data_IF_160541778666
#
_entry.id   IF_160541778666
#
_cell.length_a   1.000
_cell.length_b   1.000
_cell.length_c   1.000
_cell.angle_alpha   90.00
_cell.angle_beta   90.00
_cell.angle_gamma   90.00
#
_symmetry.space_group_name_H-M   'P 1'
#
loop_
_entity.id
_entity.type
_entity.pdbx_description
1 polymer ?
#
# COMPACT_ATOMS: atom_id res chain seq x y z
N UNK A 1 1.08 -3.21 15.53
CA UNK A 1 1.91 -3.34 16.15
C UNK A 1 2.07 -3.99 17.94
N UNK A 2 0.72 -3.72 18.38
CA UNK A 2 0.25 -4.01 19.29
C UNK A 2 0.47 -5.74 19.92
N UNK A 3 0.21 -6.39 18.53
CA UNK A 3 0.49 -8.04 19.35
C UNK A 3 1.98 -8.35 19.19
N UNK A 4 3.18 -7.35 18.67
CA UNK A 4 4.60 -7.71 18.82
C UNK A 4 4.94 -7.18 20.15
N UNK A 5 4.27 -6.14 20.16
CA UNK A 5 4.88 -5.24 21.74
C UNK A 5 4.35 -6.20 22.87
N UNK A 6 3.09 -6.43 22.87
CA UNK A 6 2.47 -7.93 23.51
C UNK A 6 3.63 -9.00 24.02
N UNK A 7 4.32 -9.61 22.74
CA UNK A 7 4.95 -10.49 22.42
C UNK A 7 6.07 -10.25 22.84
N UNK A 8 6.55 -9.15 23.23
CA UNK A 8 8.01 -8.71 23.95
C UNK A 8 8.00 -8.63 25.25
N UNK A 9 6.86 -8.18 25.78
CA UNK A 9 6.73 -8.17 27.27
C UNK A 9 6.58 -9.22 27.77
N UNK A 10 5.77 -10.22 27.09
CA UNK A 10 5.66 -11.61 27.31
C UNK A 10 5.91 -12.53 27.08
N UNK A 11 5.69 -13.53 25.82
CA UNK A 11 5.62 -14.67 24.93
C UNK A 11 5.26 -14.69 23.76
N UNK A 12 6.20 -15.16 23.00
CA UNK A 12 4.64 -15.30 21.09
C UNK A 12 3.95 -16.30 21.67
N UNK A 13 3.81 -17.75 22.72
CA UNK A 13 3.20 -17.99 22.56
C UNK A 13 1.14 -17.00 23.28
N UNK A 14 1.67 -16.58 24.53
CA UNK A 14 0.79 -15.82 24.76
C UNK A 14 -0.08 -14.73 24.14
N UNK A 15 1.17 -13.83 23.25
CA UNK A 15 0.54 -13.36 22.26
C UNK A 15 -0.57 -14.14 21.66
N UNK A 16 -0.25 -15.42 20.77
CA UNK A 16 -1.15 -16.18 20.42
C UNK A 16 -2.08 -16.38 20.77
N UNK A 17 -2.43 -16.39 21.92
CA UNK A 17 -3.60 -16.98 22.64
C UNK A 17 -4.46 -15.83 22.66
N UNK A 18 -3.83 -14.63 23.21
CA UNK A 18 -4.47 -13.64 23.26
C UNK A 18 -5.37 -13.11 22.30
N UNK A 19 -4.37 -12.58 21.21
CA UNK A 19 -4.71 -12.10 20.10
C UNK A 19 -5.59 -12.88 19.18
N UNK A 20 -5.54 -14.26 19.63
CA UNK A 20 -6.47 -15.62 18.19
C UNK A 20 -5.45 -15.23 16.79
N UNK A 21 -4.40 -15.17 16.99
CA UNK A 21 -3.34 -15.25 15.94
C UNK A 21 -2.13 -16.24 15.84
N UNK A 22 -2.18 -16.89 14.94
CA UNK A 22 -0.90 -18.22 15.07
C UNK A 22 0.40 -17.46 14.70
N UNK A 23 0.87 -18.81 16.07
CA UNK A 23 2.15 -18.60 16.27
C UNK A 23 3.10 -18.11 15.58
N UNK A 24 3.33 -18.41 14.07
CA UNK A 24 3.94 -17.93 12.78
C UNK A 24 4.09 -16.67 12.51
N UNK A 25 2.73 -16.05 12.51
CA UNK A 25 2.81 -15.25 11.93
C UNK A 25 2.85 -13.84 12.93
N UNK A 26 2.92 -14.09 14.67
CA UNK A 26 3.40 -13.49 15.64
C UNK A 26 4.66 -13.31 15.46
N UNK A 27 5.63 -14.57 14.90
CA UNK A 27 7.07 -14.22 14.47
C UNK A 27 7.29 -13.50 13.67
N UNK A 28 7.07 -14.21 12.24
CA UNK A 28 7.34 -13.23 11.45
C UNK A 28 7.10 -11.83 11.58
N UNK A 29 5.97 -11.54 12.26
CA UNK A 29 5.67 -9.86 12.59
C UNK A 29 6.71 -9.48 13.76
N UNK A 30 7.44 -10.18 14.71
CA UNK A 30 8.30 -9.79 15.55
C UNK A 30 10.07 -9.50 14.71
N UNK A 31 9.64 -10.52 13.27
CA UNK A 31 10.71 -10.51 12.87
C UNK A 31 10.78 -9.18 11.84
N UNK A 32 9.67 -8.53 11.43
CA UNK A 32 9.78 -6.80 10.90
C UNK A 32 9.14 -6.25 11.45
N UNK A 33 9.10 -6.27 12.41
CA UNK A 33 9.03 -5.12 13.28
C UNK A 33 9.56 -3.70 12.73
N UNK A 34 10.70 -3.67 12.67
CA UNK A 34 11.65 -2.55 12.18
C UNK A 34 10.74 -1.92 11.08
N UNK A 35 10.39 -2.84 9.95
CA UNK A 35 9.70 -2.24 8.38
C UNK A 35 8.37 -2.24 8.57
N UNK A 36 7.65 -2.58 9.92
CA UNK A 36 6.27 -2.53 10.16
C UNK A 36 6.38 -1.22 10.99
N UNK A 37 7.52 -0.59 11.56
CA UNK A 37 7.56 0.42 12.24
C UNK A 37 7.69 1.62 11.39
N UNK A 38 8.82 1.41 10.47
CA UNK A 38 8.81 2.15 9.62
C UNK A 38 7.85 2.46 8.20
N UNK A 39 7.16 1.60 8.17
CA UNK A 39 6.01 1.71 7.21
C UNK A 39 4.86 2.60 8.40
N UNK A 40 4.49 2.50 9.31
CA UNK A 40 3.48 2.97 10.47
C UNK A 40 4.26 5.12 10.64
N UNK A 41 5.54 4.73 10.63
CA UNK A 41 5.59 6.18 10.53
C UNK A 41 5.68 7.21 8.85
N UNK A 42 6.23 6.37 8.01
CA UNK A 42 5.93 6.60 6.26
C UNK A 42 4.37 7.29 6.24
N UNK A 43 3.98 6.61 6.53
CA UNK A 43 2.12 6.64 5.95
C UNK A 43 1.88 7.70 7.77
N UNK A 44 0.93 8.24 7.79
CA UNK A 44 0.69 9.03 8.83
C UNK A 44 -0.68 8.10 8.97
N UNK A 45 -0.91 7.34 10.21
CA UNK A 45 -1.99 6.20 10.30
C UNK A 45 -2.63 6.58 11.63
N UNK A 46 -3.90 7.48 10.99
CA UNK A 46 -4.99 7.65 11.11
C UNK A 46 -5.93 6.58 10.56
N UNK A 47 -6.25 6.12 9.52
CA UNK A 47 -6.96 5.58 8.58
C UNK A 47 -6.02 4.05 8.07
N UNK A 48 -7.20 3.17 8.22
CA UNK A 48 -7.62 1.28 7.72
C UNK A 48 -6.78 1.38 6.28
N UNK A 49 -5.46 2.03 5.78
CA UNK A 49 -4.72 2.10 4.64
C UNK A 49 -3.60 1.26 4.94
N UNK A 50 -2.93 0.72 6.21
CA UNK A 50 -2.25 -0.53 6.69
C UNK A 50 -2.50 -1.59 7.04
N UNK A 51 -3.13 -1.87 5.21
CA UNK A 51 -3.57 -3.50 4.77
C UNK A 51 -2.06 -3.95 4.18
N UNK A 52 -1.50 -3.22 3.89
CA UNK A 52 -0.03 -3.74 2.53
C UNK A 52 0.99 -3.94 3.95
N UNK A 53 0.85 -5.16 4.55
CA UNK A 53 1.77 -5.18 5.38
C UNK A 53 2.59 -6.32 4.40
N UNK A 54 4.17 -6.13 4.54
CA UNK A 54 5.20 -6.59 3.44
C UNK A 54 4.43 -7.98 3.26
N UNK A 55 3.89 -7.68 1.65
CA UNK A 55 3.35 -9.35 1.25
C UNK A 55 1.71 -9.34 1.01
N UNK A 56 1.22 -8.55 1.70
CA UNK A 56 -0.33 -9.16 1.26
C UNK A 56 -1.07 -7.93 1.17
N UNK A 57 -0.67 -7.44 -0.55
CA UNK A 57 -1.44 -6.37 -1.06
C UNK A 57 -0.66 -6.27 -2.26
N UNK A 58 -1.95 -5.65 -3.76
CA UNK A 58 -1.13 -5.93 -4.86
C UNK A 58 -0.05 -4.77 -4.82
N UNK A 59 1.31 -5.61 -5.25
CA UNK A 59 2.63 -4.71 -5.50
C UNK A 59 1.88 -3.47 -6.49
N UNK A 60 2.35 -2.20 -6.00
CA UNK A 60 2.54 -1.47 -7.55
C UNK A 60 2.59 -1.50 -8.70
N UNK A 61 1.60 -2.00 -9.59
CA UNK A 61 2.90 -2.20 -11.20
C UNK A 61 3.66 -0.81 -11.88
N UNK A 62 2.93 -0.15 -11.29
CA UNK A 62 4.12 1.05 -12.06
C UNK A 62 4.06 2.33 -10.78
N UNK A 63 4.87 1.81 -10.11
CA UNK A 63 5.78 2.39 -8.86
C UNK A 63 5.54 4.63 -9.12
N UNK A 64 6.45 5.12 -10.23
CA UNK A 64 6.70 6.53 -10.68
C UNK A 64 5.37 6.75 -11.05
N UNK A 65 4.06 6.11 -11.53
CA UNK A 65 3.13 6.87 -11.92
C UNK A 65 2.34 6.75 -10.57
N UNK A 66 2.31 5.74 -9.61
CA UNK A 66 1.38 5.74 -8.63
C UNK A 66 1.97 6.98 -7.38
N UNK A 67 2.80 7.04 -7.31
CA UNK A 67 3.58 8.46 -6.69
C UNK A 67 3.22 9.55 -7.64
N UNK A 68 3.38 9.60 -8.52
CA UNK A 68 2.70 11.30 -8.74
C UNK A 68 1.02 11.27 -8.97
N UNK A 69 0.36 10.29 -9.02
CA UNK A 69 -0.79 9.97 -8.79
C UNK A 69 -1.25 10.75 -7.37
N UNK A 70 -0.88 10.39 -6.52
CA UNK A 70 -0.80 10.72 -4.91
C UNK A 70 -0.54 11.94 -4.83
N UNK A 71 0.67 12.57 -5.35
CA UNK A 71 1.30 13.93 -5.59
C UNK A 71 0.01 14.75 -6.21
N UNK A 72 -0.89 14.59 -7.04
CA UNK A 72 -2.21 14.92 -7.49
C UNK A 72 -3.05 15.14 -6.97
N UNK A 73 -3.31 14.09 -6.26
CA UNK A 73 -4.39 13.91 -5.04
C UNK A 73 -4.49 14.88 -3.68
N UNK A 74 -3.57 14.53 -3.32
CA UNK A 74 -2.48 15.75 -2.25
C UNK A 74 -3.09 16.83 -2.93
N UNK A 75 -2.47 17.69 -3.60
CA UNK A 75 -2.54 19.11 -4.41
C UNK A 75 -4.28 19.53 -4.51
N UNK A 76 -4.77 18.41 -5.08
CA UNK A 76 -6.05 18.76 -5.65
C UNK A 76 -7.29 19.08 -4.14
N UNK A 77 -6.75 18.00 -3.10
CA UNK A 77 -7.38 17.72 -1.80
C UNK A 77 -7.04 18.58 -0.84
N UNK A 78 -6.04 19.75 -1.29
CA UNK A 78 -5.41 21.25 -0.29
C UNK A 78 -5.67 22.29 -0.90
N UNK A 79 -6.55 21.96 -2.04
CA UNK A 79 -7.27 22.95 -2.98
C UNK A 79 -8.79 22.71 -2.63
N UNK A 80 -8.93 21.90 -2.00
CA UNK A 80 -10.54 22.03 -1.51
C UNK A 80 -11.29 21.13 -2.76
N UNK A 81 -10.71 20.53 -3.85
CA UNK A 81 -11.52 19.55 -4.60
C UNK A 81 -11.43 18.04 -4.30
N UNK A 82 -13.08 17.82 -4.62
CA UNK A 82 -13.18 16.23 -4.25
C UNK A 82 -12.60 15.35 -5.88
N UNK A 83 -11.33 14.75 -5.56
CA UNK A 83 -10.94 13.89 -6.67
C UNK A 83 -11.67 12.81 -7.14
N UNK A 84 -12.56 12.68 -8.22
CA UNK A 84 -13.37 11.57 -9.06
C UNK A 84 -12.52 10.86 -9.51
N UNK A 85 -12.67 9.58 -9.77
CA UNK A 85 -12.01 8.11 -9.84
C UNK A 85 -12.47 8.88 -11.64
N UNK A 86 -12.93 9.13 -12.39
CA UNK A 86 -12.62 9.62 -13.79
C UNK A 86 -11.33 10.59 -13.79
N UNK A 87 -11.41 11.84 -12.73
CA UNK A 87 -10.13 12.28 -13.03
C UNK A 87 -9.18 11.91 -12.60
N UNK A 88 -8.95 11.00 -12.10
CA UNK A 88 -7.59 9.98 -11.28
C UNK A 88 -6.98 9.36 -12.60
N UNK A 89 -8.23 8.31 -13.45
CA UNK A 89 -7.91 7.71 -14.73
C UNK A 89 -7.50 9.04 -16.02
N UNK A 90 -7.90 9.88 -15.88
CA UNK A 90 -7.88 10.53 -17.08
C UNK A 90 -6.06 11.43 -17.03
N UNK A 91 -5.81 11.58 -15.40
CA UNK A 91 -4.53 11.93 -15.59
C UNK A 91 -3.73 10.66 -15.49
N UNK A 92 -3.71 9.74 -15.17
CA UNK A 92 -3.45 8.28 -15.33
C UNK A 92 -3.05 7.94 -16.85
N UNK A 93 -4.06 8.36 -17.37
CA UNK A 93 -3.71 7.72 -19.10
C UNK A 93 -2.64 9.32 -19.29
N UNK A 94 -2.63 10.45 -18.91
CA UNK A 94 -1.81 11.58 -19.27
C UNK A 94 -0.05 11.34 -18.97
N UNK A 95 -0.06 10.67 -17.59
CA UNK A 95 1.17 10.68 -16.84
C UNK A 95 1.63 9.05 -17.99
N UNK A 96 0.55 8.05 -18.13
CA UNK A 96 1.06 7.16 -18.70
C UNK A 96 2.18 7.27 -19.62
N UNK A 97 1.10 7.90 -20.90
CA UNK A 97 1.50 8.54 -21.90
C UNK A 97 3.10 9.37 -22.11
N UNK A 98 3.17 10.21 -20.47
CA UNK A 98 4.51 10.74 -20.63
C UNK A 98 5.70 9.89 -20.08
N UNK A 99 5.57 8.85 -19.60
CA UNK A 99 6.20 8.00 -18.87
C UNK A 99 6.50 6.89 -20.19
N UNK A 100 6.10 6.74 -21.43
CA UNK A 100 5.94 5.65 -22.03
C UNK A 100 5.65 4.58 -21.54
N UNK A 101 4.45 4.55 -20.59
CA UNK A 101 4.40 3.07 -20.01
C UNK A 101 3.25 2.56 -20.90
N UNK A 102 3.51 1.56 -21.84
CA UNK A 102 2.84 1.02 -22.58
C UNK A 102 1.41 0.57 -21.57
N UNK A 103 0.30 0.98 -21.91
CA UNK A 103 -1.17 0.88 -21.45
C UNK A 103 -1.32 0.39 -22.65
N UNK A 104 -1.44 -1.02 -22.57
CA UNK A 104 -2.66 -1.86 -22.59
C UNK A 104 -3.95 -1.90 -22.32
N UNK A 105 -4.52 -0.97 -22.80
CA UNK A 105 -6.13 -0.59 -22.21
C UNK A 105 -6.37 -1.94 -22.78
N UNK A 106 -7.18 -3.14 -21.42
CA UNK A 106 -7.29 -4.49 -22.02
C UNK A 106 -6.60 -5.62 -22.45
N UNK A 107 -6.06 -6.84 -21.52
CA UNK A 107 -4.88 -7.90 -22.39
C UNK A 107 -6.03 -8.74 -23.97
N UNK A 108 -6.35 -7.35 -24.42
CA UNK A 108 -6.18 -8.05 -25.73
C UNK A 108 -5.15 -7.63 -26.73
N UNK A 109 -4.23 -8.55 -27.57
CA UNK A 109 -3.35 -7.95 -28.08
C UNK A 109 -4.20 -8.11 -29.72
N UNK A 110 -3.12 -6.48 -30.16
CA UNK A 110 -3.54 -6.18 -31.89
C UNK A 110 -2.79 -7.15 -32.32
N UNK A 111 -3.37 -7.62 -33.59
CA UNK A 111 -2.54 -8.32 -34.42
C UNK A 111 -1.29 -7.39 -35.13
N UNK A 112 -0.54 -8.29 -35.62
CA UNK A 112 0.63 -7.08 -36.19
C UNK A 112 -0.32 -6.91 -37.75
N UNK A 113 -0.14 -5.87 -37.81
CA UNK A 113 -0.27 -5.86 -39.53
C UNK A 113 1.28 -6.14 -40.10
#
# INVERSE_FOLDING_TARGET
>A
LEVVSYAESTSIYKASIFYKVDRRHVQEWKAQKTQLEAIKSTYNLSDRKVRVLGGHGHKPKYLTLEQELVKYVKEKRDEGYLVTTKMLATKAKELAKALELGFTASGYKLPSM
#
